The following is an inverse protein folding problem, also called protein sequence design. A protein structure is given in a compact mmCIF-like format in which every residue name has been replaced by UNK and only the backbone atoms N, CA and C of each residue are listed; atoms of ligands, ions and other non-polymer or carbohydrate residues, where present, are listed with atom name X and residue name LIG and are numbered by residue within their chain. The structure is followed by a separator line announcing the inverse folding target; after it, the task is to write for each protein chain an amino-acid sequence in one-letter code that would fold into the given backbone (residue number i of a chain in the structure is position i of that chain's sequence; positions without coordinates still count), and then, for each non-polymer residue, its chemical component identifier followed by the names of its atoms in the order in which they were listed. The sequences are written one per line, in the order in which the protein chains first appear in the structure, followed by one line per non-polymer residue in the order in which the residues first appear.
data_IF_297633640304
#
_entry.id   IF_297633640304
#
_cell.length_a   1.000
_cell.length_b   1.000
_cell.length_c   1.000
_cell.angle_alpha   90.00
_cell.angle_beta   90.00
_cell.angle_gamma   90.00
#
_symmetry.space_group_name_H-M   'P 1'
#
loop_
_entity.id
_entity.type
_entity.pdbx_description
1 polymer ?
#
# COMPACT_ATOMS: atom_id res chain seq x y z
N UNK A 1 -32.82 83.59 -23.03
CA UNK A 1 -32.45 82.48 -21.76
C UNK A 1 -30.63 82.14 -21.43
N UNK A 2 -30.02 82.75 -21.00
CA UNK A 2 -28.62 83.02 -20.22
C UNK A 2 -27.90 81.73 -20.35
N UNK A 3 -26.95 81.74 -20.63
CA UNK A 3 -25.07 82.26 -20.33
C UNK A 3 -25.48 82.44 -18.71
N UNK A 4 -23.53 81.95 -18.86
CA UNK A 4 -23.24 81.61 -17.78
C UNK A 4 -23.24 80.83 -16.36
N UNK A 5 -22.32 80.02 -15.79
CA UNK A 5 -20.84 79.93 -15.92
C UNK A 5 -20.75 79.14 -14.55
N UNK A 6 -19.21 78.75 -14.58
CA UNK A 6 -18.36 78.47 -13.60
C UNK A 6 -18.68 77.34 -12.18
N UNK A 7 -17.36 76.90 -11.69
CA UNK A 7 -16.72 76.51 -10.41
C UNK A 7 -17.44 74.94 -10.41
N UNK A 8 -16.70 73.60 -9.88
CA UNK A 8 -15.70 73.75 -9.42
C UNK A 8 -14.94 72.25 -9.20
N UNK A 9 -13.60 71.94 -9.85
CA UNK A 9 -12.29 72.26 -8.92
C UNK A 9 -12.52 70.57 -8.29
N UNK A 10 -11.83 69.72 -8.53
CA UNK A 10 -11.05 69.00 -7.90
C UNK A 10 -9.82 68.48 -8.25
N UNK A 11 -9.05 68.53 -7.75
CA UNK A 11 -7.76 67.93 -7.80
C UNK A 11 -7.48 66.60 -7.93
N UNK A 12 -6.94 66.12 -8.91
CA UNK A 12 -5.97 65.01 -9.10
C UNK A 12 -5.13 64.52 -8.30
N UNK A 13 -4.92 64.26 -7.15
CA UNK A 13 -3.49 63.72 -6.71
C UNK A 13 -3.00 62.74 -7.70
N UNK A 14 -2.00 62.83 -7.35
CA UNK A 14 -0.81 62.04 -8.21
C UNK A 14 -0.48 60.72 -6.94
N UNK A 15 -1.16 59.84 -6.51
CA UNK A 15 -0.53 58.45 -6.15
C UNK A 15 0.70 58.27 -6.70
N UNK A 16 1.40 58.50 -6.34
CA UNK A 16 3.21 57.75 -6.60
C UNK A 16 3.23 56.17 -6.80
N UNK A 17 3.21 55.48 -8.02
CA UNK A 17 3.32 53.90 -7.84
C UNK A 17 4.57 53.92 -6.56
N UNK A 18 4.10 52.82 -5.86
CA UNK A 18 5.26 52.13 -5.20
C UNK A 18 5.27 50.94 -6.09
N UNK A 19 6.25 50.98 -7.01
CA UNK A 19 6.87 49.80 -7.27
C UNK A 19 6.87 48.89 -6.07
N UNK A 20 6.04 47.75 -5.93
CA UNK A 20 5.61 46.89 -5.19
C UNK A 20 6.42 45.82 -5.90
N UNK A 21 7.98 45.72 -5.35
CA UNK A 21 8.13 44.49 -5.89
C UNK A 21 8.44 43.13 -5.08
N UNK A 22 6.92 42.60 -5.55
CA UNK A 22 6.46 41.54 -5.83
C UNK A 22 7.94 40.20 -5.40
N UNK A 23 8.13 40.07 -4.25
CA UNK A 23 9.46 39.39 -3.66
C UNK A 23 9.08 37.88 -4.43
N UNK A 24 9.22 37.22 -5.55
CA UNK A 24 8.55 36.26 -6.32
C UNK A 24 9.47 34.82 -5.82
N UNK A 25 9.67 35.20 -4.43
CA UNK A 25 10.84 34.18 -4.00
C UNK A 25 9.83 33.60 -2.66
N UNK A 26 8.51 33.69 -2.55
CA UNK A 26 7.68 32.80 -1.87
C UNK A 26 6.87 31.84 -2.37
N UNK A 27 7.31 30.94 -3.11
CA UNK A 27 6.68 29.81 -4.13
C UNK A 27 7.88 28.33 -4.21
N UNK A 28 8.72 28.42 -3.54
CA UNK A 28 9.69 27.41 -3.76
C UNK A 28 10.21 26.38 -2.31
N UNK A 29 10.16 25.02 -3.21
CA UNK A 29 10.30 24.25 -1.95
C UNK A 29 11.77 24.09 -1.44
N UNK A 30 12.09 24.30 0.30
CA UNK A 30 13.14 23.65 0.62
C UNK A 30 13.24 22.70 0.31
N UNK A 31 14.35 21.55 0.05
CA UNK A 31 14.58 20.05 -0.40
C UNK A 31 15.75 19.92 0.09
N UNK A 32 16.45 18.83 -0.17
CA UNK A 32 17.71 18.14 0.33
C UNK A 32 18.29 17.10 -0.67
N UNK A 33 17.11 17.73 -1.95
CA UNK A 33 17.71 16.98 -3.19
C UNK A 33 19.15 16.72 -3.67
N UNK A 34 20.02 17.37 -3.20
CA UNK A 34 21.80 18.11 -3.71
C UNK A 34 22.42 16.98 -2.54
N UNK A 35 22.16 16.37 -1.74
CA UNK A 35 22.49 15.65 -1.04
C UNK A 35 22.48 14.33 -1.57
N UNK A 36 22.03 13.99 -2.11
CA UNK A 36 21.85 12.86 -3.50
C UNK A 36 22.71 12.91 -5.05
N UNK A 37 23.15 14.19 -4.98
CA UNK A 37 23.96 14.37 -5.87
C UNK A 37 23.24 15.26 -7.16
N UNK A 38 22.16 15.00 -7.16
CA UNK A 38 21.10 16.19 -7.78
C UNK A 38 21.33 17.32 -8.23
N UNK A 39 21.17 18.20 -9.17
CA UNK A 39 21.42 19.78 -9.34
C UNK A 39 19.65 20.48 -8.84
N UNK A 40 19.67 21.28 -8.05
CA UNK A 40 18.79 22.01 -7.63
C UNK A 40 17.80 22.54 -8.73
N UNK A 41 16.91 21.95 -8.50
CA UNK A 41 15.12 22.43 -9.12
C UNK A 41 14.60 23.36 -8.43
N UNK A 42 13.25 24.20 -9.34
CA UNK A 42 12.27 24.47 -9.01
C UNK A 42 11.12 23.96 -9.52
N UNK A 43 10.80 23.60 -8.14
CA UNK A 43 9.10 23.42 -8.13
C UNK A 43 8.12 24.34 -7.33
N UNK A 44 6.76 24.88 -8.16
CA UNK A 44 6.10 25.35 -7.84
C UNK A 44 5.57 24.92 -6.42
N UNK A 45 5.26 25.65 -5.70
CA UNK A 45 4.50 24.75 -4.62
C UNK A 45 2.76 25.30 -4.58
N UNK A 46 2.06 24.08 -4.82
CA UNK A 46 0.63 24.19 -5.18
C UNK A 46 0.00 23.75 -4.08
N UNK A 47 0.46 22.98 -2.96
CA UNK A 47 0.40 22.63 -1.54
C UNK A 47 -0.93 21.53 -1.54
N UNK A 48 -0.63 20.60 -2.80
CA UNK A 48 -1.17 19.45 -3.44
C UNK A 48 -0.35 18.29 -3.92
N UNK A 49 0.22 17.69 -3.14
CA UNK A 49 1.05 16.05 -2.83
C UNK A 49 0.52 15.52 -4.55
N UNK A 50 -0.53 15.71 -5.26
CA UNK A 50 -0.90 15.30 -6.44
C UNK A 50 -0.25 16.26 -7.66
N UNK A 51 -0.43 17.37 -7.30
CA UNK A 51 0.55 18.31 -8.59
C UNK A 51 1.68 18.12 -8.41
N UNK A 52 2.25 18.27 -7.24
CA UNK A 52 3.59 18.70 -6.50
C UNK A 52 4.25 17.49 -6.94
N UNK A 53 3.65 16.63 -6.44
CA UNK A 53 4.03 15.19 -7.15
C UNK A 53 4.40 15.03 -8.43
N UNK A 54 3.48 15.22 -9.08
CA UNK A 54 3.61 14.76 -10.75
C UNK A 54 4.66 15.60 -11.51
N UNK A 55 4.73 16.78 -10.70
CA UNK A 55 5.61 17.54 -11.05
C UNK A 55 7.36 17.12 -10.97
N UNK A 56 7.62 17.13 -9.42
CA UNK A 56 8.45 16.32 -8.93
C UNK A 56 9.02 15.05 -10.13
N UNK A 57 8.05 13.94 -10.50
CA UNK A 57 8.39 12.99 -11.26
C UNK A 57 8.94 13.35 -12.71
N UNK A 58 7.78 14.23 -13.02
CA UNK A 58 8.36 14.58 -14.58
C UNK A 58 9.40 15.33 -14.81
N UNK A 59 10.28 15.62 -13.77
CA UNK A 59 11.59 16.29 -13.89
C UNK A 59 12.59 15.40 -13.62
N UNK A 60 12.20 14.42 -12.55
CA UNK A 60 13.23 13.19 -12.44
C UNK A 60 13.45 12.32 -13.75
N UNK A 61 12.23 12.79 -14.53
CA UNK A 61 12.20 11.80 -15.60
C UNK A 61 12.66 12.44 -17.17
N UNK A 62 12.63 13.65 -17.07
CA UNK A 62 13.82 14.28 -18.03
C UNK A 62 14.98 14.44 -17.86
N UNK A 63 15.89 14.21 -16.73
CA UNK A 63 16.62 14.14 -16.00
C UNK A 63 17.59 12.97 -16.38
N UNK A 64 16.64 11.74 -16.15
CA UNK A 64 17.04 10.45 -16.58
C UNK A 64 17.47 10.13 -18.04
N UNK A 65 15.92 10.49 -18.68
CA UNK A 65 16.08 10.78 -20.09
C UNK A 65 17.37 12.12 -20.96
N UNK A 66 17.97 12.89 -20.36
CA UNK A 66 18.75 13.77 -20.68
C UNK A 66 19.96 12.87 -20.41
N UNK A 67 20.48 12.09 -19.25
CA UNK A 67 21.42 10.84 -18.99
C UNK A 67 21.18 10.00 -19.36
N UNK A 68 20.55 9.53 -20.36
CA UNK A 68 20.40 8.17 -20.71
C UNK A 68 20.27 6.88 -19.62
N UNK A 69 19.77 7.57 -18.21
CA UNK A 69 19.36 6.36 -17.07
C UNK A 69 18.43 5.78 -17.36
N UNK A 70 17.89 4.98 -17.14
CA UNK A 70 16.54 3.89 -16.36
C UNK A 70 16.13 4.77 -15.62
N UNK A 71 14.93 5.40 -15.89
CA UNK A 71 13.86 6.06 -14.35
C UNK A 71 12.81 5.42 -14.61
N UNK A 72 11.91 4.84 -13.36
CA UNK A 72 10.80 4.27 -12.85
C UNK A 72 9.99 4.88 -11.56
N UNK A 73 8.61 5.07 -11.68
CA UNK A 73 8.24 5.58 -10.19
C UNK A 73 6.85 4.53 -10.11
N UNK A 74 6.60 5.39 -8.45
CA UNK A 74 5.15 4.40 -8.30
C UNK A 74 4.95 5.64 -7.48
N UNK A 75 2.96 6.10 -7.32
CA UNK A 75 2.73 6.53 -6.17
C UNK A 75 2.06 5.91 -5.43
N UNK A 76 2.27 6.36 -3.94
CA UNK A 76 0.86 5.52 -2.87
C UNK A 76 1.77 4.38 -2.88
N UNK A 77 2.90 4.25 -2.74
CA UNK A 77 3.78 3.06 -2.70
C UNK A 77 3.32 2.40 -1.16
N UNK A 78 2.88 0.93 -1.34
CA UNK A 78 2.79 0.54 0.80
C UNK A 78 4.08 0.24 0.61
N UNK A 79 5.11 -0.34 1.99
CA UNK A 79 6.14 -1.09 2.36
C UNK A 79 4.99 -2.09 3.56
N UNK A 80 5.99 -3.26 3.48
CA UNK A 80 5.28 -4.14 4.56
C UNK A 80 6.44 -3.91 5.68
N UNK A 81 6.39 -3.96 6.66
CA UNK A 81 7.11 -3.80 8.00
C UNK A 81 6.20 -5.13 9.35
N UNK A 82 7.68 -5.24 9.95
CA UNK A 82 6.77 -5.61 11.49
C UNK A 82 5.93 -4.84 11.98
N UNK A 83 6.00 -4.20 12.00
CA UNK A 83 4.83 -2.99 12.92
C UNK A 83 4.10 -2.74 12.07
N UNK A 84 3.97 -2.59 10.96
CA UNK A 84 2.59 -2.53 9.74
C UNK A 84 2.88 -2.20 8.88
N UNK A 85 1.95 -1.06 7.96
CA UNK A 85 2.30 -1.18 6.48
C UNK A 85 2.54 0.74 6.47
N UNK A 86 3.50 0.94 5.91
CA UNK A 86 4.42 2.35 5.39
C UNK A 86 4.22 2.71 4.38
N UNK A 87 2.90 3.70 4.20
CA UNK A 87 2.63 4.30 2.84
C UNK A 87 3.35 5.54 2.47
N UNK A 88 3.94 5.59 1.39
CA UNK A 88 5.13 6.85 0.85
C UNK A 88 4.06 6.99 -0.31
N UNK A 89 4.38 8.65 -0.45
CA UNK A 89 3.46 9.45 -1.77
C UNK A 89 4.12 8.72 -2.96
N UNK A 90 5.28 8.99 -3.08
CA UNK A 90 6.13 8.69 -4.58
C UNK A 90 7.09 8.18 -4.10
N UNK A 91 7.96 7.25 -5.08
CA UNK A 91 9.27 6.23 -4.84
C UNK A 91 9.47 6.46 -6.37
N UNK A 92 11.08 6.63 -6.47
CA UNK A 92 11.36 6.13 -8.16
C UNK A 92 12.66 5.61 -8.23
N UNK A 93 13.50 4.88 -8.59
CA UNK A 93 14.25 4.32 -8.96
C UNK A 93 15.11 5.16 -10.42
N UNK A 94 15.96 5.53 -9.77
CA UNK A 94 16.96 6.39 -10.24
C UNK A 94 18.22 5.55 -11.02
N UNK A 95 18.43 5.19 -12.01
CA UNK A 95 18.87 3.83 -12.39
C UNK A 95 19.31 2.95 -11.51
N UNK A 96 20.30 2.49 -10.66
CA UNK A 96 20.62 1.76 -9.70
C UNK A 96 20.27 2.33 -8.02
N UNK A 97 20.10 3.27 -8.32
CA UNK A 97 19.44 4.32 -6.87
C UNK A 97 18.35 4.23 -6.98
N UNK A 98 17.22 3.84 -5.61
CA UNK A 98 15.92 4.24 -5.02
C UNK A 98 15.49 5.21 -3.68
N UNK A 99 14.55 5.72 -4.46
CA UNK A 99 14.59 7.10 -3.61
C UNK A 99 12.87 7.21 -2.80
N UNK A 100 12.71 7.41 -2.13
CA UNK A 100 11.45 7.78 -1.38
C UNK A 100 11.10 9.63 -1.87
N UNK A 101 9.92 9.74 -2.15
CA UNK A 101 9.70 10.98 -1.90
C UNK A 101 8.97 11.77 -1.09
N UNK A 102 9.14 13.09 -0.53
CA UNK A 102 8.51 13.51 0.61
C UNK A 102 8.07 14.39 0.54
N UNK A 103 6.56 14.80 0.53
CA UNK A 103 5.98 16.64 0.99
C UNK A 103 5.67 17.39 1.74
N UNK A 104 6.47 18.42 2.35
CA UNK A 104 5.87 18.21 3.79
C UNK A 104 5.19 19.93 3.64
N UNK A 105 3.93 20.28 3.79
CA UNK A 105 3.14 21.45 3.50
C UNK A 105 3.05 22.28 4.62
N UNK A 106 2.68 21.16 6.20
CA UNK A 106 2.42 21.86 7.20
C UNK A 106 2.97 21.11 8.12
N UNK A 107 3.17 21.49 9.47
CA UNK A 107 3.59 20.90 10.71
C UNK A 107 3.07 19.91 11.03
N UNK A 108 1.78 18.91 10.81
CA UNK A 108 1.18 17.67 10.64
C UNK A 108 2.45 16.72 10.04
N UNK A 109 2.72 17.26 8.18
CA UNK A 109 3.61 16.07 7.37
C UNK A 109 4.91 16.49 8.08
N UNK A 110 5.60 17.40 8.52
CA UNK A 110 6.75 17.49 8.98
C UNK A 110 6.96 16.45 10.14
N UNK A 111 6.21 16.01 11.02
CA UNK A 111 6.06 15.22 12.22
C UNK A 111 5.80 13.67 11.27
N UNK A 112 5.02 13.62 10.48
CA UNK A 112 5.32 12.71 9.70
C UNK A 112 6.13 12.33 8.73
N UNK A 113 7.08 13.05 8.26
CA UNK A 113 8.30 13.10 7.90
C UNK A 113 9.47 12.47 8.97
N UNK A 114 9.69 12.72 9.93
CA UNK A 114 10.46 12.59 11.22
C UNK A 114 10.39 11.31 11.89
N UNK A 115 8.62 10.56 11.39
CA UNK A 115 9.19 8.96 11.92
C UNK A 115 9.39 8.49 10.94
N UNK A 116 9.14 8.56 9.66
CA UNK A 116 9.47 8.33 8.43
C UNK A 116 11.02 7.97 8.21
N UNK A 117 11.60 9.16 8.38
CA UNK A 117 13.23 9.06 8.69
C UNK A 117 13.83 8.03 9.35
N UNK A 118 12.98 7.44 10.61
CA UNK A 118 13.80 6.27 11.04
C UNK A 118 13.24 5.02 10.76
N UNK A 119 12.04 5.03 9.51
CA UNK A 119 11.91 3.28 9.11
C UNK A 119 12.01 3.29 7.62
N UNK A 120 12.44 4.56 6.96
CA UNK A 120 12.66 4.38 5.29
C UNK A 120 14.14 3.34 4.82
N UNK A 121 14.20 3.12 5.69
CA UNK A 121 16.06 2.08 5.78
C UNK A 121 15.77 1.26 5.65
N UNK A 122 14.73 0.83 6.05
CA UNK A 122 13.87 -1.13 6.13
C UNK A 122 13.66 -1.33 4.73
N UNK A 123 12.88 0.07 4.43
CA UNK A 123 12.42 -0.40 2.41
C UNK A 123 13.17 -0.57 1.66
N UNK A 124 12.54 -1.15 0.72
CA UNK A 124 13.10 -1.13 -1.08
C UNK A 124 13.95 0.45 -1.40
N UNK A 125 13.18 1.47 -0.80
CA UNK A 125 13.31 3.27 -1.55
C UNK A 125 14.15 3.91 -0.32
N UNK A 126 15.47 3.69 0.78
CA UNK A 126 15.86 3.94 1.28
C UNK A 126 16.03 5.25 1.35
N UNK A 127 16.31 6.26 0.72
CA UNK A 127 16.70 7.41 0.05
C UNK A 127 15.93 8.41 -0.08
N UNK A 128 15.97 9.08 1.21
CA UNK A 128 14.57 10.00 1.41
C UNK A 128 14.99 11.56 1.08
N UNK A 129 14.17 12.20 0.05
CA UNK A 129 14.45 13.58 -0.88
C UNK A 129 12.94 14.03 -0.25
N UNK A 130 12.89 14.89 0.57
CA UNK A 130 11.88 15.54 0.96
C UNK A 130 11.38 17.29 0.02
N UNK A 131 10.59 17.67 -0.19
CA UNK A 131 9.73 18.75 -0.75
C UNK A 131 9.06 19.56 0.56
N UNK A 132 9.77 20.69 1.28
CA UNK A 132 8.97 21.43 2.26
C UNK A 132 8.81 22.82 1.62
N UNK A 133 7.40 23.28 2.35
CA UNK A 133 6.70 24.38 2.00
C UNK A 133 7.52 25.07 3.66
N UNK A 134 7.77 24.10 4.71
CA UNK A 134 7.97 25.12 5.70
C UNK A 134 9.62 25.09 6.52
N UNK A 135 10.16 25.74 7.35
CA UNK A 135 11.77 25.53 7.55
C UNK A 135 11.35 23.53 8.27
N UNK A 136 12.32 23.21 8.05
CA UNK A 136 12.62 21.98 8.66
C UNK A 136 13.46 22.50 10.36
N UNK A 137 12.92 21.75 11.67
CA UNK A 137 13.96 22.30 12.74
C UNK A 137 13.43 20.96 13.50
N UNK A 138 14.27 20.74 14.50
CA UNK A 138 14.43 20.27 15.84
C UNK A 138 13.34 20.38 16.50
N UNK A 139 13.13 19.39 17.47
CA UNK A 139 12.35 19.86 18.61
C UNK A 139 10.93 18.89 18.83
N UNK A 140 10.42 18.13 17.80
CA UNK A 140 9.40 17.86 17.92
C UNK A 140 9.10 16.32 17.98
N UNK A 141 7.72 16.06 18.49
CA UNK A 141 7.82 14.66 18.76
C UNK A 141 7.30 14.29 17.49
N UNK A 142 7.86 12.48 16.90
CA UNK A 142 7.30 12.05 15.47
C UNK A 142 5.96 11.84 15.57
N UNK A 143 4.83 12.16 14.40
CA UNK A 143 3.51 11.45 14.80
C UNK A 143 3.87 10.00 13.76
N UNK A 144 3.24 9.11 14.55
CA UNK A 144 3.65 7.80 13.58
C UNK A 144 2.82 7.29 12.05
N UNK A 145 3.55 7.24 11.23
CA UNK A 145 3.29 7.19 10.13
C UNK A 145 2.49 5.49 9.64
N UNK A 146 2.96 4.20 10.69
CA UNK A 146 2.94 3.31 10.16
C UNK A 146 2.02 2.99 10.80
N UNK A 147 0.61 2.35 9.78
CA UNK A 147 -0.55 1.87 10.24
C UNK A 147 -0.78 0.50 9.98
N UNK A 148 -1.85 -0.27 10.64
CA UNK A 148 -2.02 -1.70 10.58
C UNK A 148 -2.27 -1.93 8.98
N UNK A 149 -1.82 -2.57 8.39
CA UNK A 149 -2.31 -3.21 6.95
C UNK A 149 -3.68 -3.49 7.11
N UNK A 150 -4.61 -3.41 5.55
CA UNK A 150 -5.57 -3.24 5.23
C UNK A 150 -5.84 -4.41 4.03
N UNK A 151 -6.71 -5.09 3.91
CA UNK A 151 -6.85 -5.63 2.84
C UNK A 151 -7.21 -4.39 1.11
N UNK A 152 -7.18 -3.62 1.71
CA UNK A 152 -7.53 -1.94 0.87
C UNK A 152 -6.76 -1.28 0.64
N UNK A 153 -5.29 -1.73 1.03
CA UNK A 153 -4.37 -1.60 0.18
C UNK A 153 -3.50 -2.34 -0.82
N UNK A 154 -4.44 -3.46 -1.21
CA UNK A 154 -4.68 -4.27 -2.07
C UNK A 154 -5.41 -3.82 -3.72
N UNK A 155 -5.13 -4.22 -4.66
CA UNK A 155 -6.14 -4.00 -6.25
C UNK A 155 -5.99 -5.03 -7.11
N UNK A 156 -7.21 -5.66 -7.23
CA UNK A 156 -7.30 -6.59 -8.57
C UNK A 156 -6.42 -6.17 -9.69
N UNK A 157 -5.89 -6.67 -10.60
CA UNK A 157 -5.39 -6.24 -11.81
C UNK A 157 -5.70 -7.76 -12.36
N UNK A 158 -6.59 -6.97 -13.52
CA UNK A 158 -7.39 -7.70 -14.34
C UNK A 158 -6.16 -8.24 -15.52
N UNK A 159 -5.32 -7.30 -15.75
CA UNK A 159 -4.77 -7.52 -17.13
C UNK A 159 -3.02 -8.29 -17.07
N UNK A 160 -3.26 -9.17 -15.72
CA UNK A 160 -1.43 -9.34 -14.71
C UNK A 160 -2.02 -10.56 -16.10
N UNK A 161 -0.45 -11.17 -16.56
CA UNK A 161 0.11 -12.75 -16.65
C UNK A 161 0.84 -13.04 -15.43
N UNK A 162 -0.21 -14.22 -15.09
CA UNK A 162 0.46 -14.80 -13.86
C UNK A 162 1.27 -16.58 -14.53
N UNK A 163 2.48 -16.38 -14.26
CA UNK A 163 2.60 -17.81 -14.85
C UNK A 163 3.51 -18.50 -13.33
N UNK A 164 4.31 -19.47 -13.86
CA UNK A 164 4.46 -20.55 -12.27
C UNK A 164 3.86 -20.97 -11.59
N UNK A 165 4.60 -21.37 -10.66
CA UNK A 165 3.97 -21.88 -9.11
C UNK A 165 4.05 -20.76 -8.03
N UNK A 166 2.84 -20.49 -7.98
CA UNK A 166 1.76 -19.99 -6.44
C UNK A 166 1.67 -21.19 -5.38
N UNK A 167 2.05 -20.44 -4.06
CA UNK A 167 1.39 -21.33 -3.15
C UNK A 167 1.59 -20.41 -1.76
N UNK A 168 -0.04 -21.46 -0.74
CA UNK A 168 0.05 -20.90 0.58
C UNK A 168 1.30 -20.94 1.51
N UNK A 169 1.68 -21.90 1.34
CA UNK A 169 3.44 -22.02 1.81
C UNK A 169 3.83 -23.39 0.86
N UNK A 170 5.42 -22.80 1.29
CA UNK A 170 6.79 -24.08 0.58
C UNK A 170 7.86 -23.73 1.70
N UNK A 171 8.44 -24.79 0.83
CA UNK A 171 9.97 -25.20 1.89
C UNK A 171 10.98 -24.23 1.46
N UNK A 172 11.88 -23.58 2.14
CA UNK A 172 12.95 -22.78 1.94
C UNK A 172 13.84 -22.85 3.06
N UNK A 173 14.92 -21.83 2.74
CA UNK A 173 16.10 -21.57 3.68
C UNK A 173 15.40 -20.76 4.65
N UNK A 174 15.35 -21.62 5.93
CA UNK A 174 14.76 -21.11 6.86
C UNK A 174 13.31 -21.45 7.28
N UNK A 175 12.89 -22.04 6.96
CA UNK A 175 11.59 -22.41 7.14
C UNK A 175 11.27 -24.25 6.32
N UNK A 176 11.70 -25.11 6.62
CA UNK A 176 12.12 -26.83 5.72
C UNK A 176 10.69 -27.12 6.05
N UNK A 177 9.71 -27.29 6.82
CA UNK A 177 8.53 -27.93 7.02
C UNK A 177 7.45 -27.02 7.68
N UNK A 178 6.32 -27.39 6.97
CA UNK A 178 4.89 -26.85 7.18
C UNK A 178 4.54 -26.41 8.39
N UNK A 179 4.65 -28.28 9.12
CA UNK A 179 3.82 -28.45 10.48
C UNK A 179 4.42 -27.40 11.58
N UNK A 180 5.84 -26.97 11.20
CA UNK A 180 7.05 -25.95 12.70
C UNK A 180 6.44 -24.56 12.02
N UNK A 181 5.82 -24.49 11.15
CA UNK A 181 5.75 -22.57 10.08
C UNK A 181 5.36 -22.14 11.32
N UNK A 182 5.84 -20.68 11.20
CA UNK A 182 4.44 -19.36 11.63
C UNK A 182 3.33 -19.11 10.79
N UNK A 183 3.86 -19.80 9.30
CA UNK A 183 2.95 -19.34 8.34
C UNK A 183 1.19 -20.96 8.67
N UNK A 184 1.66 -21.72 9.16
CA UNK A 184 0.94 -22.71 9.64
C UNK A 184 -0.07 -22.02 10.55
N UNK A 185 0.56 -21.55 11.99
CA UNK A 185 -0.03 -21.01 12.83
C UNK A 185 -1.04 -19.80 12.28
N UNK A 186 -0.46 -18.82 11.38
CA UNK A 186 -1.23 -17.91 11.16
C UNK A 186 -2.69 -18.18 10.39
N UNK A 187 -2.41 -19.62 9.40
CA UNK A 187 -3.68 -19.77 8.73
C UNK A 187 -4.40 -20.75 9.28
N UNK A 188 -3.79 -21.42 10.51
CA UNK A 188 -4.68 -22.07 11.45
C UNK A 188 -5.95 -21.03 11.92
N UNK A 189 -5.50 -19.64 12.67
CA UNK A 189 -6.16 -18.48 13.04
C UNK A 189 -7.20 -17.93 11.87
N UNK A 190 -6.43 -17.77 10.53
CA UNK A 190 -6.93 -16.81 9.43
C UNK A 190 -8.64 -18.29 9.33
N UNK A 191 -8.14 -19.38 9.31
CA UNK A 191 -9.32 -20.38 9.25
C UNK A 191 -10.71 -20.57 10.30
N UNK A 192 -9.89 -20.35 11.25
CA UNK A 192 -10.51 -20.42 12.50
C UNK A 192 -11.84 -18.70 12.84
N UNK A 193 -10.85 -17.48 11.62
CA UNK A 193 -11.65 -16.65 11.71
C UNK A 193 -12.99 -16.68 10.83
N UNK A 194 -12.34 -17.46 9.65
CA UNK A 194 -13.23 -17.36 8.26
C UNK A 194 -14.62 -18.16 8.89
N UNK A 195 -14.66 -19.30 9.98
CA UNK A 195 -16.08 -20.35 10.47
C UNK A 195 -17.07 -19.64 10.66
N UNK A 196 -17.82 -19.72 10.05
CA UNK A 196 -19.37 -19.03 10.38
C UNK A 196 -19.39 -17.97 9.62
N UNK A 197 -18.75 -17.28 9.20
CA UNK A 197 -18.71 -15.50 8.23
C UNK A 197 -17.99 -15.63 7.15
N UNK A 198 -17.75 -16.58 6.03
CA UNK A 198 -17.24 -16.69 4.98
C UNK A 198 -18.11 -15.96 4.15
N UNK A 199 -19.23 -15.69 3.92
CA UNK A 199 -19.71 -15.02 3.10
C UNK A 199 -19.98 -13.62 2.95
N UNK A 200 -19.78 -13.50 4.40
CA UNK A 200 -19.13 -11.40 4.32
C UNK A 200 -17.95 -11.43 4.36
N UNK A 201 -16.88 -12.52 4.97
CA UNK A 201 -15.85 -11.85 4.65
C UNK A 201 -15.19 -12.07 3.36
N UNK A 202 -15.74 -13.26 2.27
CA UNK A 202 -15.63 -12.88 1.27
C UNK A 202 -16.17 -11.48 -0.11
N UNK A 203 -17.22 -11.45 0.30
CA UNK A 203 -17.82 -9.72 0.01
C UNK A 203 -17.32 -8.73 0.60
N UNK A 204 -16.45 -8.78 1.58
CA UNK A 204 -15.30 -7.48 2.61
C UNK A 204 -14.04 -7.40 1.40
N UNK A 205 -14.00 -9.15 1.18
CA UNK A 205 -12.70 -9.04 0.30
C UNK A 205 -12.58 -8.66 -0.90
N UNK A 206 -13.72 -8.33 -1.65
CA UNK A 206 -14.40 -8.08 -3.11
C UNK A 206 -14.24 -6.42 -3.23
N UNK A 207 -15.02 -6.22 -1.82
CA UNK A 207 -14.97 -4.95 -1.75
C UNK A 207 -13.72 -4.34 -1.58
N UNK A 208 -13.14 -4.58 -0.50
CA UNK A 208 -11.85 -3.79 -0.34
C UNK A 208 -10.57 -3.86 -1.54
N UNK A 209 -10.56 -5.19 -2.07
CA UNK A 209 -9.70 -5.04 -3.21
C UNK A 209 -10.08 -4.60 -4.51
N UNK A 210 -11.63 -4.15 -4.82
CA UNK A 210 -12.21 -3.46 -6.16
C UNK A 210 -12.69 -4.20 -6.77
N UNK A 211 -13.27 -5.91 -6.63
CA UNK A 211 -13.21 -6.29 -7.78
C UNK A 211 -14.76 -5.99 -8.12
N UNK A 212 -15.65 -5.55 -7.00
CA UNK A 212 -16.81 -5.39 -6.80
C UNK A 212 -17.08 -3.90 -7.09
N UNK A 213 -17.86 -3.37 -7.00
CA UNK A 213 -18.46 -1.33 -7.16
C UNK A 213 -18.98 -1.20 -6.05
N UNK A 214 -19.22 -2.22 -4.90
CA UNK A 214 -20.18 -2.06 -4.45
C UNK A 214 -19.62 -1.24 -3.23
N UNK A 215 -20.58 -0.20 -2.40
CA UNK A 215 -19.48 0.51 -1.39
C UNK A 215 -20.23 -0.25 -0.20
N UNK A 216 -21.46 -0.92 -0.32
CA UNK A 216 -21.92 -1.84 0.99
C UNK A 216 -21.38 -3.06 1.34
N UNK A 217 -21.21 -3.51 2.62
CA UNK A 217 -20.90 -4.35 2.93
C UNK A 217 -22.10 -5.38 2.88
N UNK A 218 -21.40 -6.51 1.52
CA UNK A 218 -22.91 -7.53 1.28
C UNK A 218 -22.21 -9.11 1.63
N UNK A 219 -23.30 -9.97 2.01
CA UNK A 219 -22.66 -11.11 2.00
C UNK A 219 -22.81 -12.09 0.49
N UNK A 220 -21.74 -12.85 0.55
CA UNK A 220 -21.78 -13.31 -1.42
C UNK A 220 -21.78 -14.56 -0.67
N UNK A 221 -22.35 -15.52 -1.41
CA UNK A 221 -22.09 -17.19 -1.91
C UNK A 221 -20.74 -17.13 -2.59
N UNK A 222 -19.73 -18.13 -2.27
CA UNK A 222 -18.40 -18.55 -2.62
C UNK A 222 -19.07 -19.25 -3.43
N UNK A 223 -17.63 -19.20 -5.00
CA UNK A 223 -18.30 -20.01 -5.98
C UNK A 223 -18.18 -21.93 -5.70
N UNK A 224 -18.71 -22.43 -5.86
CA UNK A 224 -18.72 -24.33 -5.83
C UNK A 224 -17.49 -24.61 -6.64
N UNK A 225 -16.97 -23.66 -7.76
CA UNK A 225 -16.02 -23.93 -8.96
C UNK A 225 -14.98 -22.50 -8.27
N UNK A 226 -13.95 -23.33 -8.66
CA UNK A 226 -12.55 -21.85 -8.18
C UNK A 226 -12.48 -20.88 -8.86
N UNK A 227 -12.93 -19.87 -8.06
CA UNK A 227 -12.53 -18.12 -8.70
C UNK A 227 -11.34 -17.96 -8.41
N UNK A 228 -10.43 -17.42 -9.23
CA UNK A 228 -9.03 -16.83 -9.05
C UNK A 228 -9.34 -15.24 -9.25
N UNK A 229 -8.80 -14.63 -8.86
CA UNK A 229 -8.60 -12.63 -9.16
C UNK A 229 -6.74 -12.87 -8.19
N UNK A 230 -6.12 -11.89 -9.32
CA UNK A 230 -4.76 -11.42 -9.01
C UNK A 230 -4.90 -10.20 -8.67
N UNK A 231 -4.31 -10.29 -7.69
CA UNK A 231 -4.05 -9.06 -6.61
C UNK A 231 -2.64 -8.17 -6.91
N UNK A 232 -2.55 -7.03 -7.15
CA UNK A 232 -1.38 -6.02 -6.72
C UNK A 232 -1.13 -5.84 -5.10
N UNK A 233 -0.73 -6.39 -4.44
CA UNK A 233 -0.49 -6.43 -2.81
C UNK A 233 0.85 -5.00 -2.22
N UNK A 234 1.42 -4.95 -1.46
CA UNK A 234 2.08 -4.29 -0.91
C UNK A 234 3.18 -4.70 -1.52
N UNK A 235 3.80 -3.43 -2.25
CA UNK A 235 5.53 -3.62 -2.80
C UNK A 235 5.47 -4.44 -4.15
N UNK A 236 4.13 -4.36 -4.24
CA UNK A 236 3.80 -4.51 -5.82
C UNK A 236 3.76 -6.16 -6.18
N UNK A 237 3.92 -6.64 -5.21
CA UNK A 237 3.60 -8.22 -5.35
C UNK A 237 2.23 -8.46 -5.78
N UNK A 238 2.66 -9.67 -6.79
CA UNK A 238 1.35 -10.25 -7.82
C UNK A 238 0.74 -11.63 -6.44
N UNK A 239 -0.39 -11.02 -5.91
CA UNK A 239 -0.71 -12.75 -5.06
C UNK A 239 -1.72 -13.03 -5.89
N UNK A 240 -2.41 -14.32 -5.84
CA UNK A 240 -3.31 -14.91 -6.17
C UNK A 240 -4.52 -15.32 -4.98
N UNK A 241 -5.97 -14.78 -5.24
CA UNK A 241 -6.71 -14.63 -4.36
C UNK A 241 -7.11 -15.81 -4.79
N UNK A 242 -7.37 -16.83 -4.25
CA UNK A 242 -8.04 -18.03 -4.57
C UNK A 242 -8.89 -18.49 -4.13
N UNK A 243 -10.50 -18.58 -4.56
CA UNK A 243 -11.83 -18.61 -3.82
C UNK A 243 -12.75 -19.85 -4.18
N UNK A 244 -13.38 -20.65 -3.47
CA UNK A 244 -14.08 -21.84 -3.43
C UNK A 244 -15.16 -22.16 -2.56
N UNK A 245 -15.96 -22.66 -2.31
CA UNK A 245 -16.86 -23.27 -1.47
C UNK A 245 -15.93 -24.46 -0.57
N UNK A 246 -15.59 -24.96 -1.39
CA UNK A 246 -14.68 -26.09 -0.61
C UNK A 246 -13.25 -25.97 0.32
N UNK A 247 -12.80 -25.06 -0.81
CA UNK A 247 -11.23 -24.77 -0.31
C UNK A 247 -11.26 -23.23 0.72
N UNK A 248 -12.18 -22.29 0.68
CA UNK A 248 -12.29 -21.42 1.60
C UNK A 248 -11.53 -20.07 0.15
N UNK A 249 -11.12 -19.09 1.30
CA UNK A 249 -10.27 -18.16 1.08
C UNK A 249 -8.70 -18.08 1.05
N UNK A 250 -8.12 -18.26 0.08
CA UNK A 250 -6.89 -18.69 0.23
C UNK A 250 -6.12 -17.53 -0.67
N UNK A 251 -5.21 -17.29 -0.03
CA UNK A 251 -4.05 -16.55 -0.61
C UNK A 251 -2.68 -16.77 -1.38
N UNK A 252 -2.32 -17.05 -2.52
CA UNK A 252 -1.17 -17.88 -3.13
C UNK A 252 -0.11 -17.02 -3.53
N UNK A 253 1.18 -17.20 -3.21
CA UNK A 253 2.13 -16.28 -3.48
C UNK A 253 3.18 -17.00 -4.33
N UNK A 254 3.65 -16.23 -5.19
CA UNK A 254 4.95 -16.90 -6.47
C UNK A 254 6.01 -17.04 -5.32
N UNK A 255 5.96 -18.30 -5.34
CA UNK A 255 7.05 -18.98 -5.08
C UNK A 255 8.94 -18.90 -5.32
N UNK A 256 8.68 -17.55 -6.44
CA UNK A 256 10.25 -17.76 -6.41
C UNK A 256 10.50 -16.34 -6.34
N UNK A 257 9.57 -15.29 -5.92
CA UNK A 257 9.15 -13.91 -5.99
C UNK A 257 9.28 -12.96 -4.45
N UNK A 258 8.38 -13.77 -3.82
CA UNK A 258 8.08 -14.07 -2.01
C UNK A 258 8.80 -14.07 -1.34
N UNK A 259 9.09 -13.57 -0.34
CA UNK A 259 10.28 -13.83 0.68
C UNK A 259 9.09 -14.17 2.29
N UNK A 260 9.66 -15.40 2.85
CA UNK A 260 9.01 -15.39 4.06
C UNK A 260 8.83 -14.36 4.71
N UNK A 261 9.15 -13.55 5.11
CA UNK A 261 9.12 -12.71 5.73
C UNK A 261 7.64 -11.69 5.58
N UNK A 262 8.11 -11.34 3.94
CA UNK A 262 6.85 -11.03 3.05
C UNK A 262 5.45 -11.59 3.16
N UNK A 263 5.66 -12.98 3.32
CA UNK A 263 4.48 -14.00 3.24
C UNK A 263 3.95 -13.46 4.53
N UNK A 264 4.90 -13.72 5.78
CA UNK A 264 4.61 -13.75 6.83
C UNK A 264 3.43 -12.64 7.55
N UNK A 265 4.01 -11.38 7.52
CA UNK A 265 3.89 -9.93 7.32
C UNK A 265 2.48 -9.76 6.34
N UNK A 266 2.50 -10.26 5.56
CA UNK A 266 1.12 -9.78 4.99
C UNK A 266 -0.21 -10.95 5.57
N UNK A 267 0.12 -12.34 5.95
CA UNK A 267 -0.58 -12.83 6.12
C UNK A 267 -1.16 -12.81 7.71
N UNK A 268 -0.18 -12.14 8.62
CA UNK A 268 -0.60 -11.45 9.59
C UNK A 268 -1.66 -10.17 9.64
N UNK A 269 -1.37 -9.18 8.77
CA UNK A 269 -1.79 -7.92 8.43
C UNK A 269 -3.73 -8.84 7.96
N UNK A 270 -3.65 -9.62 6.89
CA UNK A 270 -4.26 -10.25 6.89
C UNK A 270 -5.69 -10.45 8.03
N UNK A 271 -5.13 -11.38 8.61
CA UNK A 271 -5.84 -11.73 9.93
C UNK A 271 -6.37 -10.66 10.69
N UNK A 272 -5.65 -9.88 11.04
CA UNK A 272 -6.11 -8.55 12.08
C UNK A 272 -6.88 -7.57 11.27
N UNK A 273 -7.09 -7.77 9.77
CA UNK A 273 -7.71 -6.91 9.12
C UNK A 273 -9.13 -7.70 9.00
N UNK A 274 -9.15 -8.80 9.24
CA UNK A 274 -10.45 -10.08 9.07
C UNK A 274 -10.80 -10.29 10.42
N UNK A 275 -10.28 -10.14 11.38
CA UNK A 275 -10.68 -10.27 13.16
C UNK A 275 -11.32 -9.53 13.41
N UNK A 276 -10.62 -8.07 12.85
CA UNK A 276 -11.42 -6.94 12.88
C UNK A 276 -12.98 -7.01 12.14
N UNK A 277 -12.82 -7.23 11.15
CA UNK A 277 -13.93 -7.13 10.60
C UNK A 277 -15.56 -8.20 11.24
N UNK A 278 -14.52 -9.44 11.50
CA UNK A 278 -15.50 -10.49 12.51
C UNK A 278 -16.20 -10.05 13.54
N UNK A 279 -14.98 -9.49 13.97
CA UNK A 279 -15.57 -8.04 15.47
C UNK A 279 -16.84 -7.69 15.53
N UNK A 280 -16.67 -6.33 14.60
CA UNK A 280 -17.68 -5.82 14.36
C UNK A 280 -18.83 -6.51 13.78
N UNK A 281 -18.89 -7.63 12.92
CA UNK A 281 -20.11 -8.22 12.56
C UNK A 281 -20.88 -8.94 13.89
N UNK A 282 -20.10 -9.55 14.66
CA UNK A 282 -20.32 -9.95 16.12
C UNK A 282 -21.12 -8.89 17.34
N UNK A 283 -21.03 -7.74 16.77
CA UNK A 283 -20.97 -6.37 17.77
C UNK A 283 -22.16 -6.24 17.61
N UNK A 284 -22.36 -6.39 15.82
CA UNK A 284 -23.55 -5.98 15.32
C UNK A 284 -24.83 -7.34 14.94
N UNK A 285 -24.28 -8.46 15.64
CA UNK A 285 -25.12 -9.78 16.03
C UNK A 285 -25.89 -10.19 14.73
N UNK A 286 -24.78 -10.20 13.40
CA UNK A 286 -24.91 -10.77 11.83
C UNK A 286 -25.06 -12.02 12.06
N UNK A 287 -25.87 -12.72 11.70
CA UNK A 287 -25.89 -14.18 11.38
C UNK A 287 -24.86 -15.01 10.98
N UNK A 288 -24.58 -16.32 11.63
CA UNK A 288 -23.62 -16.75 10.72
C UNK A 288 -24.12 -17.28 9.49
N UNK A 289 -23.33 -17.64 8.61
CA UNK A 289 -23.41 -18.47 7.70
C UNK A 289 -23.93 -20.08 8.23
N UNK A 290 -24.66 -20.42 7.38
CA UNK A 290 -25.23 -21.96 7.62
C UNK A 290 -23.98 -22.60 7.49
N UNK A 291 -24.11 -23.93 8.01
CA UNK A 291 -22.82 -25.11 7.82
C UNK A 291 -23.34 -25.69 6.43
N UNK A 292 -22.21 -25.52 5.71
CA UNK A 292 -21.98 -26.54 4.46
C UNK A 292 -21.24 -27.70 4.42
N UNK A 293 -21.28 -28.24 3.70
CA UNK A 293 -20.16 -29.36 3.36
C UNK A 293 -20.51 -30.22 1.93
N UNK A 294 -19.09 -29.80 1.36
CA UNK A 294 -18.03 -29.38 2.08
C UNK A 294 -17.51 -28.07 2.68
N UNK A 295 -16.99 -27.75 3.82
CA UNK A 295 -16.78 -26.72 4.16
C UNK A 295 -14.93 -26.46 4.00
N UNK A 296 -15.02 -24.44 4.40
CA UNK A 296 -13.08 -24.37 4.15
C UNK A 296 -12.23 -24.70 5.38
N UNK A 297 -12.94 -24.63 6.72
CA UNK A 297 -12.39 -25.12 8.09
C UNK A 297 -11.95 -26.40 7.82
N UNK A 298 -12.44 -27.37 7.68
CA UNK A 298 -12.70 -28.73 7.79
C UNK A 298 -11.56 -29.47 6.69
N UNK A 299 -11.44 -28.83 5.34
CA UNK A 299 -10.62 -28.83 4.10
C UNK A 299 -9.03 -28.70 4.85
N UNK A 300 -9.03 -27.06 5.08
CA UNK A 300 -7.59 -26.69 6.00
C UNK A 300 -7.35 -27.89 7.39
N UNK A 301 -8.03 -27.78 8.18
CA UNK A 301 -7.63 -28.94 9.18
C UNK A 301 -7.34 -30.48 8.52
N UNK A 302 -8.04 -30.64 7.81
CA UNK A 302 -7.54 -32.47 6.95
C UNK A 302 -6.32 -31.59 6.42
N UNK A 303 -6.17 -30.97 5.77
CA UNK A 303 -4.54 -31.33 4.57
C UNK A 303 -3.59 -30.78 5.72
N UNK A 304 -4.02 -29.21 6.89
CA UNK A 304 -2.81 -29.46 7.27
C UNK A 304 -2.36 -30.72 8.34
N UNK A 305 -3.44 -31.56 8.49
CA UNK A 305 -2.96 -32.39 9.62
C UNK A 305 -2.63 -33.68 8.45
N UNK A 306 -2.91 -33.73 7.34
CA UNK A 306 -1.77 -34.58 6.66
C UNK A 306 -0.61 -34.45 6.26
N UNK A 307 -0.30 -33.02 5.68
CA UNK A 307 0.72 -32.61 5.92
C UNK A 307 1.95 -32.90 6.63
N UNK A 308 1.43 -32.23 7.92
CA UNK A 308 2.45 -32.58 9.16
C UNK A 308 2.75 -33.96 9.60
N UNK A 309 1.44 -34.76 9.27
CA UNK A 309 1.86 -36.54 9.36
C UNK A 309 2.91 -37.24 8.43
N UNK A 310 2.93 -36.54 7.15
CA UNK A 310 3.91 -37.03 6.14
C UNK A 310 5.55 -36.52 6.54
N UNK A 311 5.57 -34.92 6.89
CA UNK A 311 6.49 -34.52 7.99
C UNK A 311 7.25 -35.68 9.07
N UNK A 312 6.27 -35.96 9.58
CA UNK A 312 6.54 -36.51 11.07
C UNK A 312 7.12 -37.86 10.11
N UNK A 313 6.77 -39.10 9.30
CA UNK A 313 7.41 -39.89 8.75
C UNK A 313 8.76 -39.45 8.24
N UNK A 314 8.82 -38.44 7.79
CA UNK A 314 10.31 -37.94 6.84
C UNK A 314 9.91 -37.95 5.72
N UNK A 315 9.16 -37.33 5.27
CA UNK A 315 8.60 -36.96 3.77
C UNK A 315 8.39 -36.05 3.74
N UNK A 316 9.78 -35.40 2.53
CA UNK A 316 9.41 -33.86 2.55
C UNK A 316 8.52 -33.34 2.01
N UNK A 317 7.78 -32.05 2.20
CA UNK A 317 6.65 -31.32 1.28
C UNK A 317 6.92 -29.89 1.34
N UNK A 318 7.50 -30.02 -0.12
CA UNK A 318 7.83 -28.81 -0.87
C UNK A 318 6.86 -27.91 -0.93
N UNK A 319 5.75 -27.85 -0.90
CA UNK A 319 4.35 -27.05 -1.06
C UNK A 319 3.35 -27.46 -0.74
N UNK A 320 2.43 -25.92 -0.09
CA UNK A 320 1.37 -26.33 0.40
C UNK A 320 0.29 -25.92 0.08
N UNK A 321 -0.63 -26.39 -0.69
CA UNK A 321 -2.10 -25.56 -0.82
C UNK A 321 -1.42 -24.77 -2.48
N UNK A 322 -0.96 -25.92 -3.06
CA UNK A 322 -0.54 -24.64 -4.29
C UNK A 322 -0.91 -24.79 -5.63
N UNK A 323 -0.54 -24.15 -6.65
CA UNK A 323 -1.05 -23.98 -8.07
C UNK A 323 -0.05 -23.53 -8.63
N UNK A 324 0.52 -24.53 -10.49
CA UNK A 324 1.11 -24.27 -11.12
C UNK A 324 0.29 -23.80 -12.13
N UNK A 325 0.58 -22.56 -12.71
CA UNK A 325 0.14 -21.95 -14.18
C UNK A 325 1.01 -21.81 -15.12
N UNK A 326 0.92 -21.98 -16.57
CA UNK A 326 1.53 -22.48 -17.76
C UNK A 326 1.92 -21.32 -18.51
#
# INVERSE_FOLDING_TARGET
MGFFDFLKGKKREEKQSTESTSDNTKNKFLTNIEDFGFEKFELGITGKVRVDGILAIAEFLDRAKKQGIECSHSVMYVSLLEEGALTVPIVINYGDQAYTLFFIYNEEDLLKYKSLEQHVGKTAYPNLIYFSAIPIYDGYEPKEIIEPFQLADMRVEKEAEVKGTYAMWWSNDGEEKFGESETLKTLTKLYDVFKGYETYLFGYILRQTRITESTELQRLSLPEESANFVLVAPENKLIMLNISQEKGIRFLFPTNETTKEYRERFLSGVLVDFLSTRLYLQQHQANEDEEMEPNSYDWFNFMAKVTTEREKEGEGVDLVGAMMLD
#
